data_IF_569540052054
#
_entry.id   IF_569540052054
#
_cell.length_a   1.000
_cell.length_b   1.000
_cell.length_c   1.000
_cell.angle_alpha   90.00
_cell.angle_beta   90.00
_cell.angle_gamma   90.00
#
_symmetry.space_group_name_H-M   'P 1'
#
loop_
_entity.id
_entity.type
_entity.pdbx_description
1 polymer ?
#
# COMPACT_ATOMS: atom_id res chain seq x y z
N UNK A 1 -27.08 -14.93 -15.66
CA UNK A 1 -25.93 -16.02 -16.01
C UNK A 1 -24.99 -15.58 -15.36
N UNK A 2 -23.61 -17.01 -14.90
CA UNK A 2 -22.80 -16.22 -14.40
C UNK A 2 -21.53 -17.10 -15.42
N UNK A 3 -21.04 -15.94 -16.49
CA UNK A 3 -19.83 -16.68 -17.74
C UNK A 3 -18.70 -16.98 -16.61
N UNK A 4 -17.50 -17.99 -16.83
CA UNK A 4 -17.03 -18.00 -16.29
C UNK A 4 -15.79 -18.82 -17.64
N UNK A 5 -14.81 -17.61 -17.42
CA UNK A 5 -13.80 -18.57 -18.57
C UNK A 5 -12.81 -18.82 -17.25
N UNK A 6 -12.14 -20.30 -18.10
CA UNK A 6 -11.75 -21.17 -17.08
C UNK A 6 -10.57 -20.54 -16.05
N UNK A 7 -11.48 -21.10 -14.91
CA UNK A 7 -10.85 -20.95 -13.44
C UNK A 7 -10.42 -22.01 -12.77
N UNK A 8 -10.04 -23.16 -13.65
CA UNK A 8 -9.22 -24.64 -12.92
C UNK A 8 -7.75 -24.34 -13.47
N UNK A 9 -7.65 -24.36 -11.90
CA UNK A 9 -6.00 -24.45 -11.63
C UNK A 9 -5.13 -25.32 -12.74
N UNK A 10 -5.47 -26.24 -13.03
CA UNK A 10 -5.23 -27.52 -14.15
C UNK A 10 -5.60 -27.58 -15.71
N UNK A 11 -6.39 -26.22 -16.33
CA UNK A 11 -6.08 -26.61 -17.49
C UNK A 11 -5.12 -26.61 -18.00
N UNK A 12 -4.61 -27.72 -19.23
CA UNK A 12 -3.63 -27.40 -19.92
C UNK A 12 -3.53 -26.26 -20.73
N UNK A 13 -2.06 -25.75 -20.95
CA UNK A 13 -2.36 -24.92 -22.15
C UNK A 13 -3.30 -25.11 -23.55
N UNK A 14 -3.45 -24.24 -23.90
CA UNK A 14 -4.43 -24.60 -25.10
C UNK A 14 -6.05 -24.84 -25.12
N UNK A 15 -6.91 -24.69 -23.66
CA UNK A 15 -7.67 -25.01 -23.90
C UNK A 15 -8.61 -23.90 -23.77
N UNK A 16 -9.19 -23.92 -25.08
CA UNK A 16 -10.15 -22.34 -26.13
C UNK A 16 -11.51 -22.63 -25.11
N UNK A 17 -11.92 -23.61 -24.08
CA UNK A 17 -13.56 -23.81 -23.85
C UNK A 17 -14.02 -22.48 -22.19
N UNK A 18 -15.05 -21.94 -22.82
CA UNK A 18 -15.63 -21.10 -21.98
C UNK A 18 -17.11 -21.95 -21.45
N UNK A 19 -17.40 -21.68 -19.59
CA UNK A 19 -18.36 -22.69 -19.19
C UNK A 19 -19.30 -21.74 -19.06
N UNK A 20 -20.48 -21.78 -18.88
CA UNK A 20 -21.76 -21.16 -18.62
C UNK A 20 -22.75 -21.82 -17.38
N UNK A 21 -22.48 -21.11 -16.49
CA UNK A 21 -23.25 -21.54 -15.51
C UNK A 21 -24.76 -20.84 -15.12
N UNK A 22 -25.72 -21.91 -14.95
CA UNK A 22 -26.73 -21.04 -14.19
C UNK A 22 -26.32 -20.82 -12.45
N UNK A 23 -27.25 -19.32 -12.02
CA UNK A 23 -26.64 -18.74 -10.63
C UNK A 23 -27.29 -20.08 -9.72
N UNK A 24 -28.13 -20.71 -9.84
CA UNK A 24 -28.38 -21.89 -8.69
C UNK A 24 -27.07 -22.43 -8.53
N UNK A 25 -26.78 -22.79 -7.36
CA UNK A 25 -25.51 -23.61 -6.47
C UNK A 25 -25.03 -24.77 -7.20
N UNK A 26 -25.34 -25.20 -8.39
CA UNK A 26 -24.63 -26.10 -9.34
C UNK A 26 -23.40 -26.29 -9.56
N UNK A 27 -22.52 -26.92 -9.55
CA UNK A 27 -21.48 -26.76 -10.13
C UNK A 27 -21.22 -27.60 -11.47
N UNK A 28 -22.43 -27.95 -12.52
CA UNK A 28 -22.43 -28.24 -13.20
C UNK A 28 -22.71 -26.90 -14.51
N UNK A 29 -21.57 -27.15 -15.86
CA UNK A 29 -22.33 -26.46 -16.59
C UNK A 29 -22.92 -26.57 -17.49
N UNK A 30 -24.13 -25.35 -17.45
CA UNK A 30 -25.25 -25.41 -18.61
C UNK A 30 -24.94 -25.78 -20.05
N UNK A 31 -23.60 -25.07 -20.53
CA UNK A 31 -23.06 -25.35 -21.62
C UNK A 31 -21.43 -25.39 -21.47
N UNK A 32 -20.95 -25.72 -22.64
CA UNK A 32 -19.41 -25.93 -22.47
C UNK A 32 -19.15 -25.70 -23.71
N UNK A 33 -18.58 -23.98 -24.41
CA UNK A 33 -18.21 -23.41 -25.58
C UNK A 33 -17.14 -23.66 -26.22
N UNK A 34 -16.58 -24.18 -26.95
CA UNK A 34 -15.36 -23.20 -27.76
C UNK A 34 -14.78 -22.44 -28.48
N UNK A 35 -14.34 -21.19 -28.52
CA UNK A 35 -14.47 -20.17 -28.61
C UNK A 35 -13.21 -19.99 -29.38
N UNK A 36 -12.95 -18.82 -30.28
CA UNK A 36 -11.72 -18.61 -31.54
C UNK A 36 -10.68 -18.63 -30.62
N UNK A 37 -10.63 -17.65 -29.86
CA UNK A 37 -9.74 -16.73 -28.89
C UNK A 37 -9.08 -17.70 -28.29
N UNK A 38 -7.59 -18.35 -28.00
CA UNK A 38 -7.17 -19.31 -27.46
C UNK A 38 -7.01 -18.74 -25.67
N UNK A 39 -6.93 -19.48 -25.21
CA UNK A 39 -6.23 -18.90 -23.63
C UNK A 39 -6.81 -17.70 -22.91
N UNK A 40 -8.17 -17.43 -22.78
CA UNK A 40 -8.96 -16.70 -22.58
C UNK A 40 -8.60 -16.84 -20.84
N UNK A 41 -8.45 -15.30 -20.53
CA UNK A 41 -7.98 -15.26 -19.09
C UNK A 41 -9.22 -14.35 -18.23
N UNK A 42 -9.71 -13.45 -19.09
CA UNK A 42 -10.82 -12.58 -18.83
C UNK A 42 -11.73 -12.50 -19.91
N UNK A 43 -13.22 -12.04 -19.06
CA UNK A 43 -14.35 -12.10 -20.16
C UNK A 43 -15.46 -11.31 -19.32
N UNK A 44 -15.97 -10.49 -19.85
CA UNK A 44 -17.29 -9.41 -19.57
C UNK A 44 -18.54 -9.62 -20.54
N UNK A 45 -19.81 -9.33 -20.05
CA UNK A 45 -20.70 -9.09 -20.20
C UNK A 45 -21.11 -8.05 -20.49
N UNK A 46 -21.84 -7.28 -21.45
CA UNK A 46 -22.48 -6.44 -22.35
C UNK A 46 -24.10 -6.78 -21.94
N UNK A 47 -24.61 -6.29 -20.92
CA UNK A 47 -26.35 -6.69 -21.46
C UNK A 47 -27.03 -6.09 -22.26
N UNK A 48 -26.19 -4.18 -22.66
CA UNK A 48 -27.77 -3.62 -23.30
C UNK A 48 -26.83 -4.07 -24.82
N UNK A 49 -26.26 -4.86 -25.10
CA UNK A 49 -25.86 -4.96 -26.85
C UNK A 49 -25.73 -6.74 -26.40
N UNK A 50 -25.90 -7.34 -25.61
CA UNK A 50 -26.01 -9.16 -25.59
C UNK A 50 -25.10 -9.97 -25.96
N UNK A 51 -23.53 -9.53 -25.23
CA UNK A 51 -22.50 -9.37 -26.01
C UNK A 51 -21.23 -9.83 -24.96
N UNK A 52 -20.60 -10.68 -25.22
CA UNK A 52 -19.41 -10.79 -24.32
C UNK A 52 -17.96 -10.58 -25.25
N UNK A 53 -17.37 -9.83 -24.43
CA UNK A 53 -15.66 -9.83 -24.65
C UNK A 53 -14.84 -10.72 -23.83
N UNK A 54 -14.13 -10.81 -24.75
CA UNK A 54 -13.31 -12.06 -24.17
C UNK A 54 -11.81 -12.03 -24.27
N UNK A 55 -10.60 -11.90 -23.46
CA UNK A 55 -9.39 -11.18 -23.85
C UNK A 55 -8.45 -12.53 -23.50
N UNK A 56 -7.15 -12.73 -23.70
CA UNK A 56 -6.13 -13.52 -23.64
C UNK A 56 -4.96 -12.60 -23.37
N UNK A 57 -4.02 -13.35 -22.99
CA UNK A 57 -2.72 -12.50 -22.26
C UNK A 57 -1.37 -12.39 -23.92
N UNK A 58 -2.37 -12.63 -24.85
CA UNK A 58 -1.26 -12.49 -26.35
C UNK A 58 -2.23 -11.15 -26.85
N UNK A 59 -2.78 -10.01 -25.99
CA UNK A 59 -3.51 -8.83 -26.31
C UNK A 59 -4.60 -8.98 -27.60
N UNK A 60 -5.44 -10.35 -27.76
CA UNK A 60 -6.31 -10.39 -28.55
C UNK A 60 -7.43 -10.55 -27.60
N UNK A 61 -8.22 -9.81 -28.02
CA UNK A 61 -9.76 -9.50 -27.74
C UNK A 61 -10.87 -9.33 -28.64
N UNK A 62 -11.50 -10.25 -28.28
CA UNK A 62 -12.63 -10.74 -29.61
C UNK A 62 -13.73 -10.48 -28.84
N UNK A 63 -15.17 -10.27 -29.84
CA UNK A 63 -16.26 -10.37 -29.17
C UNK A 63 -16.96 -11.26 -29.98
N UNK A 64 -18.21 -11.55 -28.64
CA UNK A 64 -18.90 -13.03 -29.15
C UNK A 64 -20.53 -12.38 -28.68
N UNK A 65 -21.23 -13.10 -29.51
CA UNK A 65 -22.76 -12.90 -29.02
C UNK A 65 -22.55 -13.93 -28.08
N UNK A 66 -23.74 -13.30 -27.03
CA UNK A 66 -24.03 -14.07 -26.13
C UNK A 66 -24.92 -15.35 -26.08
N UNK A 67 -25.42 -15.51 -27.31
CA UNK A 67 -26.31 -16.77 -27.28
C UNK A 67 -25.79 -17.78 -28.35
N UNK A 68 -24.83 -17.32 -29.27
CA UNK A 68 -24.35 -17.97 -30.10
C UNK A 68 -23.05 -18.33 -30.43
N UNK A 69 -22.03 -17.25 -29.45
CA UNK A 69 -20.56 -17.40 -29.26
C UNK A 69 -19.78 -17.17 -30.44
N UNK A 70 -20.66 -16.58 -31.67
CA UNK A 70 -19.82 -16.43 -32.84
C UNK A 70 -19.55 -15.15 -32.75
N UNK A 71 -18.79 -14.00 -33.25
CA UNK A 71 -18.37 -12.94 -34.04
C UNK A 71 -19.87 -12.31 -34.37
N UNK A 72 -20.53 -10.92 -33.70
CA UNK A 72 -21.69 -10.33 -34.07
C UNK A 72 -21.65 -9.68 -35.13
N UNK A 73 -21.20 -9.76 -36.53
CA UNK A 73 -21.59 -9.37 -37.72
C UNK A 73 -22.98 -8.66 -38.22
N UNK A 74 -24.14 -9.18 -37.53
CA UNK A 74 -24.78 -8.06 -38.00
C UNK A 74 -25.42 -8.19 -37.08
N UNK A 75 -25.25 -7.66 -36.15
CA UNK A 75 -25.88 -7.09 -34.68
C UNK A 75 -26.40 -5.49 -34.54
N UNK A 76 -27.53 -5.40 -34.69
CA UNK A 76 -28.35 -4.59 -34.89
C UNK A 76 -27.93 -3.14 -33.84
N UNK A 77 -27.22 -3.22 -32.67
CA UNK A 77 -26.71 -2.75 -32.10
C UNK A 77 -25.49 -1.69 -32.25
N UNK A 78 -24.90 -2.62 -32.96
CA UNK A 78 -23.24 -2.30 -33.16
C UNK A 78 -22.86 -1.65 -34.31
N UNK A 79 -21.88 -0.67 -33.92
CA UNK A 79 -21.74 -0.10 -35.09
C UNK A 79 -20.76 -0.78 -36.18
N UNK A 80 -20.75 -1.64 -35.89
CA UNK A 80 -19.27 -2.36 -36.78
C UNK A 80 -19.83 -3.87 -37.10
N UNK A 81 -19.20 -3.70 -38.59
CA UNK A 81 -19.88 -5.54 -39.15
C UNK A 81 -18.73 -6.52 -39.19
N UNK A 82 -17.27 -5.99 -38.95
CA UNK A 82 -15.97 -6.48 -39.00
C UNK A 82 -15.15 -6.43 -38.10
N UNK A 83 -14.18 -7.45 -37.44
CA UNK A 83 -13.72 -6.81 -36.12
C UNK A 83 -12.45 -6.11 -36.32
N UNK A 84 -12.11 -5.87 -38.09
CA UNK A 84 -10.92 -4.85 -38.33
C UNK A 84 -11.53 -3.33 -38.40
N UNK A 85 -12.68 -3.27 -38.29
CA UNK A 85 -13.40 -1.51 -38.00
C UNK A 85 -13.18 -1.26 -36.57
N UNK A 86 -12.69 -2.09 -35.79
CA UNK A 86 -12.73 -1.99 -34.14
C UNK A 86 -11.23 -1.68 -33.64
N UNK A 87 -10.98 -1.33 -32.51
CA UNK A 87 -9.66 -1.06 -32.03
C UNK A 87 -9.14 -1.79 -31.23
N UNK A 88 -9.94 -3.00 -31.11
CA UNK A 88 -9.76 -4.05 -30.13
C UNK A 88 -7.95 -4.33 -30.23
N UNK A 89 -7.53 -4.56 -31.55
CA UNK A 89 -6.33 -5.17 -31.78
C UNK A 89 -4.75 -4.28 -31.25
N UNK A 90 -5.24 -2.97 -30.66
CA UNK A 90 -4.50 -2.01 -30.67
C UNK A 90 -3.40 -2.98 -29.52
N UNK A 91 -4.42 -3.31 -28.47
CA UNK A 91 -3.43 -4.23 -27.22
C UNK A 91 -2.07 -5.34 -27.58
N UNK A 92 -2.61 -5.93 -29.28
CA UNK A 92 -1.83 -6.62 -29.62
C UNK A 92 -0.35 -6.40 -30.46
N UNK A 93 -0.67 -4.79 -31.26
CA UNK A 93 0.13 -4.02 -31.53
C UNK A 93 0.86 -3.80 -30.56
N UNK A 94 0.81 -3.01 -29.53
CA UNK A 94 1.49 -2.73 -28.60
C UNK A 94 2.29 -3.96 -27.82
N UNK A 95 2.07 -4.76 -27.88
CA UNK A 95 2.44 -5.95 -27.09
C UNK A 95 2.20 -5.83 -25.75
N UNK A 96 1.20 -5.46 -25.57
CA UNK A 96 0.06 -5.53 -24.18
C UNK A 96 -1.19 -6.75 -24.07
N UNK A 97 -1.72 -6.78 -22.66
CA UNK A 97 -2.74 -7.48 -22.67
C UNK A 97 -3.88 -6.73 -21.54
N UNK A 98 -5.34 -7.08 -21.78
CA UNK A 98 -6.35 -6.67 -20.43
C UNK A 98 -5.70 -7.16 -19.38
N UNK A 99 -5.28 -6.76 -18.14
CA UNK A 99 -5.05 -7.72 -17.30
C UNK A 99 -6.63 -7.81 -16.15
N UNK A 100 -7.61 -6.90 -16.67
CA UNK A 100 -9.29 -7.05 -16.37
C UNK A 100 -9.77 -5.76 -16.87
N UNK A 101 -11.20 -6.16 -17.38
CA UNK A 101 -11.94 -5.24 -18.16
C UNK A 101 -13.50 -4.97 -17.05
N UNK A 102 -13.85 -4.04 -17.07
CA UNK A 102 -15.26 -3.64 -16.89
C UNK A 102 -15.46 -3.11 -17.86
N UNK A 103 -17.19 -3.09 -17.69
CA UNK A 103 -18.32 -2.75 -18.86
C UNK A 103 -19.24 -1.58 -17.84
N UNK A 104 -19.31 -0.61 -18.35
CA UNK A 104 -20.37 0.76 -17.56
C UNK A 104 -21.82 0.06 -17.55
N UNK A 105 -21.87 0.38 -16.14
CA UNK A 105 -24.02 -0.33 -16.01
C UNK A 105 -24.74 0.26 -17.23
N UNK A 106 -24.51 1.33 -18.12
CA UNK A 106 -25.41 1.83 -18.92
C UNK A 106 -24.99 1.11 -20.00
N UNK A 107 -23.93 0.42 -20.03
CA UNK A 107 -23.03 -0.61 -21.40
C UNK A 107 -22.54 0.22 -22.76
N UNK A 108 -22.97 1.35 -22.49
CA UNK A 108 -21.89 2.56 -23.21
C UNK A 108 -20.62 2.67 -23.66
N UNK A 109 -19.54 1.73 -22.53
CA UNK A 109 -18.41 1.53 -22.45
C UNK A 109 -17.96 0.71 -21.66
N UNK A 110 -16.55 0.26 -22.13
CA UNK A 110 -15.88 -0.87 -21.97
C UNK A 110 -14.32 -0.38 -21.50
N UNK A 111 -13.92 -0.40 -20.39
CA UNK A 111 -12.50 -0.46 -19.78
C UNK A 111 -11.78 -1.13 -19.73
N UNK A 112 -10.50 -1.27 -20.33
CA UNK A 112 -9.49 -2.39 -20.04
C UNK A 112 -8.39 -1.68 -19.09
N UNK A 113 -8.12 -2.33 -17.75
CA UNK A 113 -6.89 -1.81 -17.45
C UNK A 113 -5.53 -2.90 -18.30
N UNK A 114 -4.67 -2.44 -18.63
CA UNK A 114 -3.78 -3.48 -19.36
C UNK A 114 -2.33 -3.39 -19.16
N UNK A 115 -1.50 -4.55 -19.20
CA UNK A 115 -0.13 -5.20 -18.49
C UNK A 115 0.77 -4.04 -18.43
N UNK A 116 0.88 -2.60 -19.56
CA UNK A 116 1.62 -1.91 -19.66
C UNK A 116 1.39 -0.52 -19.01
N UNK A 117 0.58 -0.71 -17.57
CA UNK A 117 0.28 -0.10 -16.90
C UNK A 117 -0.42 0.91 -17.80
N UNK A 118 -1.86 1.19 -18.70
CA UNK A 118 -2.45 1.81 -19.30
C UNK A 118 -4.00 1.65 -19.06
N UNK A 119 -4.77 2.25 -18.86
CA UNK A 119 -6.13 2.18 -19.01
C UNK A 119 -7.20 2.67 -19.92
N UNK A 120 -7.64 1.72 -20.83
CA UNK A 120 -8.28 1.98 -22.45
C UNK A 120 -9.37 2.25 -22.37
N UNK A 121 -10.78 3.11 -22.67
CA UNK A 121 -11.72 3.01 -22.90
C UNK A 121 -12.36 3.36 -24.15
N UNK A 122 -12.60 2.24 -24.13
CA UNK A 122 -13.42 2.10 -25.63
C UNK A 122 -15.49 2.35 -25.57
N UNK A 123 -15.51 3.02 -26.59
CA UNK A 123 -16.77 3.23 -26.82
C UNK A 123 -17.54 2.14 -27.37
N UNK A 124 -18.11 1.08 -26.91
CA UNK A 124 -19.29 -0.09 -26.60
C UNK A 124 -19.90 -0.47 -28.37
N UNK A 125 -20.53 0.54 -28.94
CA UNK A 125 -21.26 0.56 -30.38
C UNK A 125 -19.98 0.17 -31.29
N UNK A 126 -18.88 1.20 -31.08
CA UNK A 126 -18.26 0.69 -32.22
C UNK A 126 -16.91 -0.13 -31.87
N UNK A 127 -16.52 -0.65 -30.70
CA UNK A 127 -15.68 -0.65 -29.89
C UNK A 127 -14.08 -0.22 -30.38
N UNK A 128 -14.34 1.68 -30.81
CA UNK A 128 -12.87 2.44 -30.69
C UNK A 128 -12.59 2.97 -29.68
N UNK A 129 -11.47 2.83 -29.76
CA UNK A 129 -10.40 3.86 -28.50
C UNK A 129 -10.89 5.07 -28.84
N UNK A 130 -11.63 4.99 -27.41
CA UNK A 130 -11.87 6.76 -26.70
C UNK A 130 -11.55 7.19 -26.08
N UNK A 131 -9.65 6.73 -25.01
CA UNK A 131 -9.45 7.25 -24.01
C UNK A 131 -7.86 6.47 -23.87
N UNK A 132 -7.21 6.93 -23.76
CA UNK A 132 -6.03 6.17 -22.96
C UNK A 132 -5.46 6.86 -21.09
N UNK A 133 -5.70 6.64 -20.53
CA UNK A 133 -4.79 6.75 -18.84
C UNK A 133 -3.85 6.05 -19.31
N UNK A 134 -2.57 7.02 -19.24
CA UNK A 134 -1.32 6.38 -18.78
C UNK A 134 -1.11 6.14 -16.88
N UNK A 135 -1.30 5.43 -16.50
CA UNK A 135 -0.35 4.74 -14.93
C UNK A 135 0.28 4.05 -14.81
N UNK A 136 1.02 4.43 -16.05
CA UNK A 136 2.70 3.56 -16.33
C UNK A 136 3.32 3.98 -14.65
N UNK A 137 4.67 2.90 -14.69
CA UNK A 137 5.73 3.53 -13.30
C UNK A 137 6.20 4.29 -14.50
N UNK A 138 6.67 4.35 -15.41
CA UNK A 138 7.46 5.48 -16.19
C UNK A 138 6.70 6.57 -16.35
N UNK A 139 5.70 7.22 -16.35
CA UNK A 139 4.54 7.87 -16.37
C UNK A 139 5.01 8.83 -14.57
N UNK A 140 4.60 7.85 -13.41
CA UNK A 140 4.12 8.42 -12.25
C UNK A 140 6.40 8.53 -11.88
N UNK A 141 6.93 8.03 -12.59
CA UNK A 141 8.44 8.73 -12.55
C UNK A 141 8.66 9.77 -13.28
N UNK A 142 8.58 10.49 -14.30
CA UNK A 142 8.74 11.38 -15.21
C UNK A 142 8.08 12.41 -14.02
N UNK A 143 6.88 11.92 -13.77
CA UNK A 143 6.38 13.11 -12.50
C UNK A 143 6.49 13.52 -11.77
N UNK A 144 7.63 12.54 -10.74
CA UNK A 144 8.17 13.21 -9.42
C UNK A 144 9.31 14.51 -9.91
N UNK A 145 9.68 14.40 -11.38
CA UNK A 145 10.66 15.89 -11.39
C UNK A 145 10.12 17.17 -12.27
N UNK A 146 8.87 16.70 -12.94
CA UNK A 146 7.84 17.43 -13.18
C UNK A 146 7.28 18.34 -12.38
N UNK A 147 7.74 19.83 -11.95
CA UNK A 147 6.93 21.03 -11.00
C UNK A 147 5.65 21.19 -11.60
N UNK A 148 5.01 20.90 -12.58
CA UNK A 148 3.64 21.28 -13.22
C UNK A 148 3.06 20.45 -12.55
N UNK A 149 3.46 18.44 -12.24
CA UNK A 149 2.69 17.55 -11.76
C UNK A 149 2.69 17.41 -10.40
N UNK A 150 2.46 18.16 -10.26
CA UNK A 150 2.48 18.56 -8.34
C UNK A 150 1.23 17.33 -7.48
N UNK A 151 0.71 17.85 -8.49
CA UNK A 151 -0.99 16.67 -7.60
C UNK A 151 -0.53 15.10 -8.21
N UNK A 152 0.93 14.63 -8.64
CA UNK A 152 1.39 13.28 -8.44
C UNK A 152 2.41 13.38 -8.25
N UNK A 153 3.08 14.15 -7.77
CA UNK A 153 3.85 14.29 -6.20
C UNK A 153 3.93 13.16 -5.43
N UNK A 154 4.99 12.76 -4.82
CA UNK A 154 4.75 11.14 -3.87
C UNK A 154 5.78 11.61 -3.10
N UNK A 155 5.85 11.54 -1.71
CA UNK A 155 7.17 11.26 -0.69
C UNK A 155 8.21 10.31 -1.61
N UNK A 156 9.39 10.73 -1.79
CA UNK A 156 10.41 9.81 -2.20
C UNK A 156 10.54 8.38 -1.93
N UNK A 157 10.50 8.42 -0.95
CA UNK A 157 10.36 7.23 0.00
C UNK A 157 9.19 6.23 0.08
N UNK A 158 8.04 6.76 -0.27
CA UNK A 158 7.01 5.91 -0.09
C UNK A 158 6.86 5.45 -1.71
N UNK A 159 7.11 6.77 -2.98
CA UNK A 159 7.54 6.49 -4.17
C UNK A 159 8.05 4.95 -4.51
N UNK A 160 9.15 5.12 -3.78
CA UNK A 160 10.79 3.94 -4.35
C UNK A 160 10.08 2.56 -3.87
N UNK A 161 9.11 2.33 -2.49
CA UNK A 161 8.27 1.81 -2.46
C UNK A 161 7.58 1.10 -3.30
N UNK A 162 6.10 2.01 -3.23
CA UNK A 162 5.00 1.32 -4.42
C UNK A 162 6.01 1.42 -5.83
N UNK A 163 6.75 2.12 -6.21
CA UNK A 163 7.38 1.40 -7.33
C UNK A 163 8.18 0.36 -7.24
N UNK A 164 8.78 -0.24 -6.06
CA UNK A 164 9.31 -1.46 -6.35
C UNK A 164 8.19 -2.67 -6.10
N UNK A 165 7.17 -2.44 -5.46
CA UNK A 165 5.42 -3.12 -5.66
C UNK A 165 5.12 -2.86 -7.39
N UNK A 166 5.35 -2.40 -7.89
CA UNK A 166 4.69 -2.36 -9.37
C UNK A 166 5.58 -3.36 -10.27
N UNK A 167 6.96 -3.42 -9.71
CA UNK A 167 7.90 -4.66 -10.20
C UNK A 167 7.71 -5.81 -9.90
N UNK A 168 7.35 -5.81 -8.58
CA UNK A 168 6.70 -7.29 -8.45
C UNK A 168 5.56 -7.51 -8.80
N UNK A 169 4.80 -6.79 -8.56
CA UNK A 169 3.27 -6.91 -9.31
C UNK A 169 3.15 -7.09 -10.76
N UNK A 170 4.37 -6.79 -11.65
CA UNK A 170 4.52 -6.86 -12.97
C UNK A 170 5.32 -8.47 -13.10
N UNK A 171 5.96 -8.55 -12.50
CA UNK A 171 6.61 -10.62 -12.23
C UNK A 171 5.79 -11.49 -12.21
N UNK A 172 5.17 -11.02 -10.92
CA UNK A 172 3.68 -11.88 -10.63
C UNK A 172 2.60 -12.14 -11.35
N UNK A 173 2.54 -10.82 -12.25
CA UNK A 173 0.58 -10.86 -13.19
C UNK A 173 1.64 -11.14 -14.57
N UNK A 174 2.22 -11.88 -14.50
CA UNK A 174 2.41 -12.25 -15.83
C UNK A 174 2.33 -13.87 -15.79
N UNK A 175 2.50 -14.32 -14.01
CA UNK A 175 2.24 -15.79 -14.13
C UNK A 175 0.73 -16.17 -13.72
N UNK A 176 0.55 -15.21 -12.65
CA UNK A 176 -0.65 -15.69 -11.88
C UNK A 176 -2.12 -15.38 -12.42
N UNK A 177 -2.24 -13.73 -13.29
CA UNK A 177 -3.24 -13.23 -13.76
C UNK A 177 -4.35 -12.78 -13.29
N UNK A 178 -4.76 -11.59 -13.29
CA UNK A 178 -5.83 -10.70 -12.39
C UNK A 178 -5.30 -9.99 -11.04
N UNK A 179 -4.38 -9.24 -11.26
CA UNK A 179 -3.70 -8.86 -10.01
C UNK A 179 -4.42 -7.53 -9.61
N UNK A 180 -5.21 -7.00 -10.83
CA UNK A 180 -5.95 -5.69 -10.84
C UNK A 180 -7.49 -5.45 -11.32
N UNK A 181 -8.21 -4.70 -10.77
CA UNK A 181 -9.34 -4.65 -10.58
C UNK A 181 -10.20 -3.55 -11.17
N UNK A 182 -10.59 -3.10 -12.14
CA UNK A 182 -11.03 -1.56 -12.25
C UNK A 182 -12.99 -1.69 -12.23
N UNK A 183 -13.74 -0.61 -11.56
CA UNK A 183 -14.97 -0.61 -12.03
C UNK A 183 -15.57 0.65 -11.98
N UNK A 184 -17.02 1.03 -12.83
CA UNK A 184 -17.49 2.14 -12.89
C UNK A 184 -18.75 1.89 -11.55
N UNK A 185 -19.02 3.44 -11.54
CA UNK A 185 -20.15 3.80 -10.44
C UNK A 185 -21.13 3.18 -11.35
N UNK A 186 -22.55 3.70 -10.28
CA UNK A 186 -24.09 3.04 -11.00
C UNK A 186 -24.20 4.05 -12.12
N UNK A 187 -24.09 5.15 -12.18
CA UNK A 187 -24.47 6.41 -13.34
C UNK A 187 -23.36 6.22 -14.57
N UNK A 188 -22.39 5.68 -14.50
CA UNK A 188 -21.47 4.96 -15.70
C UNK A 188 -20.24 6.61 -15.76
N UNK A 189 -20.48 7.49 -15.44
CA UNK A 189 -19.85 8.74 -15.33
C UNK A 189 -18.64 8.41 -15.01
N UNK A 190 -18.18 8.18 -14.09
CA UNK A 190 -17.23 8.18 -13.23
C UNK A 190 -16.61 6.26 -13.49
N UNK A 191 -15.19 6.15 -13.19
CA UNK A 191 -14.79 5.10 -13.51
C UNK A 191 -13.38 4.90 -12.34
N UNK A 192 -13.65 4.10 -11.43
CA UNK A 192 -12.58 3.75 -10.28
C UNK A 192 -12.11 2.81 -10.64
N UNK A 193 -10.28 3.16 -10.04
CA UNK A 193 -9.53 1.94 -10.41
C UNK A 193 -8.23 2.08 -9.65
N UNK A 194 -7.17 1.40 -8.98
CA UNK A 194 -5.99 1.14 -8.46
C UNK A 194 -4.99 1.75 -9.40
N UNK A 195 -4.38 2.83 -8.70
CA UNK A 195 -3.27 3.36 -9.25
C UNK A 195 -1.87 3.46 -8.28
N UNK A 196 -0.92 3.91 -8.43
CA UNK A 196 0.35 3.81 -7.79
C UNK A 196 0.25 5.16 -6.51
N UNK A 197 -0.92 5.93 -6.37
CA UNK A 197 -1.10 6.67 -5.90
C UNK A 197 -2.29 6.84 -4.75
N UNK A 198 -3.12 5.66 -5.10
CA UNK A 198 -4.20 4.83 -4.31
C UNK A 198 -4.76 4.97 -5.29
N UNK A 199 -6.86 4.90 -4.69
CA UNK A 199 -7.59 4.37 -6.48
C UNK A 199 -8.10 5.76 -6.23
N UNK A 200 -7.80 5.87 -7.65
CA UNK A 200 -8.18 6.89 -8.73
C UNK A 200 -9.80 6.75 -8.95
N UNK A 201 -10.35 7.91 -8.65
CA UNK A 201 -11.85 8.23 -8.68
C UNK A 201 -11.98 9.28 -10.38
N UNK A 202 -12.30 8.71 -11.60
CA UNK A 202 -12.26 9.41 -12.79
C UNK A 202 -13.68 9.59 -13.11
N UNK A 203 -13.97 11.01 -13.16
CA UNK A 203 -14.80 11.69 -14.09
C UNK A 203 -14.64 11.47 -15.27
N UNK A 204 -14.81 10.14 -16.33
CA UNK A 204 -14.76 9.77 -17.94
C UNK A 204 -15.69 10.91 -18.73
N UNK A 205 -16.32 11.62 -18.60
CA UNK A 205 -17.06 12.40 -19.15
C UNK A 205 -15.87 14.58 -18.63
N UNK A 206 -16.07 14.92 -17.96
CA UNK A 206 -15.23 16.08 -17.42
C UNK A 206 -13.76 15.39 -17.98
N UNK A 207 -13.08 14.23 -17.79
CA UNK A 207 -12.07 13.94 -17.90
C UNK A 207 -11.11 14.54 -16.40
N UNK A 208 -11.56 14.62 -15.67
CA UNK A 208 -10.88 14.57 -14.42
C UNK A 208 -10.91 14.11 -13.18
N UNK A 209 -9.82 13.75 -12.74
CA UNK A 209 -9.53 13.02 -11.40
C UNK A 209 -10.35 14.01 -10.14
N UNK A 210 -11.64 13.20 -9.90
CA UNK A 210 -12.57 14.17 -8.60
C UNK A 210 -12.03 13.38 -7.46
N UNK A 211 -11.38 12.18 -6.84
CA UNK A 211 -10.80 12.01 -5.99
C UNK A 211 -9.66 11.08 -5.80
N UNK A 212 -8.49 10.85 -5.00
CA UNK A 212 -7.65 9.46 -5.10
C UNK A 212 -8.22 8.71 -3.38
N UNK A 213 -8.75 8.01 -3.08
CA UNK A 213 -8.90 6.74 -2.10
C UNK A 213 -7.62 6.66 -1.76
N UNK A 214 -7.54 6.32 -0.34
CA UNK A 214 -5.89 5.54 0.46
C UNK A 214 -4.76 6.38 0.10
N UNK A 215 -5.10 8.05 -0.60
CA UNK A 215 -3.38 8.59 -0.52
C UNK A 215 -3.00 8.84 0.27
N UNK A 216 -3.16 8.91 1.90
CA UNK A 216 -2.52 9.22 2.94
C UNK A 216 -2.03 7.82 3.24
N UNK A 217 -2.42 6.51 2.83
CA UNK A 217 -2.24 5.16 3.35
C UNK A 217 -0.84 4.98 2.79
N UNK A 218 0.37 5.11 3.28
CA UNK A 218 1.81 4.90 2.96
C UNK A 218 1.95 3.94 2.49
N UNK A 219 2.66 3.33 1.50
CA UNK A 219 3.16 2.22 1.06
C UNK A 219 1.73 1.30 1.03
N UNK A 220 0.90 1.50 0.89
CA UNK A 220 -0.40 -0.01 -0.09
C UNK A 220 -0.63 0.89 -1.22
N UNK A 221 -0.45 -0.74 -1.91
CA UNK A 221 -0.75 -0.63 -3.28
C UNK A 221 -1.65 -1.28 -3.08
N UNK A 222 -3.18 -0.94 -4.07
CA UNK A 222 -4.42 -1.35 -3.92
C UNK A 222 -4.40 -2.04 -4.82
N UNK A 223 -5.26 -3.04 -5.68
CA UNK A 223 -5.26 -4.46 -6.09
C UNK A 223 -6.08 -4.31 -7.01
N UNK A 224 -7.72 -4.92 -5.70
CA UNK A 224 -8.82 -4.87 -6.58
C UNK A 224 -9.81 -3.68 -5.79
N UNK A 225 -10.70 -3.26 -5.97
CA UNK A 225 -11.53 -1.94 -5.74
C UNK A 225 -13.10 -3.11 -6.43
N UNK A 226 -14.06 -3.08 -5.37
CA UNK A 226 -15.48 -2.99 -5.30
C UNK A 226 -16.16 -1.94 -4.77
N UNK A 227 -17.59 -1.26 -5.25
CA UNK A 227 -17.96 -0.54 -4.95
C UNK A 227 -19.22 -1.29 -4.43
N UNK A 228 -19.87 -0.54 -3.00
CA UNK A 228 -20.96 -0.65 -2.43
C UNK A 228 -21.99 0.64 -2.67
N UNK A 229 -23.04 0.43 -3.42
CA UNK A 229 -23.65 1.70 -3.87
C UNK A 229 -25.06 0.76 -3.89
N UNK A 230 -25.89 2.71 -3.45
CA UNK A 230 -27.76 2.05 -3.56
C UNK A 230 -27.94 2.37 -5.13
N UNK A 231 -28.55 1.15 -5.55
CA UNK A 231 -29.26 0.93 -7.00
C UNK A 231 -30.67 1.36 -7.00
N UNK A 232 -31.09 2.26 -5.75
CA UNK A 232 -32.27 2.30 -5.92
C UNK A 232 -32.86 3.51 -6.29
N UNK A 233 -33.24 3.48 -7.74
CA UNK A 233 -33.40 4.42 -8.45
C UNK A 233 -34.46 5.31 -8.09
N UNK A 234 -34.76 5.79 -6.95
CA UNK A 234 -36.41 6.45 -6.78
C UNK A 234 -35.94 7.99 -6.88
N UNK A 235 -36.17 7.96 -8.65
CA UNK A 235 -35.67 9.47 -9.31
C UNK A 235 -36.66 10.82 -7.65
N UNK A 236 -35.59 11.39 -7.38
CA UNK A 236 -36.16 12.62 -6.32
C UNK A 236 -37.36 13.70 -7.37
N UNK A 237 -38.60 13.77 -7.20
CA UNK A 237 -39.47 14.17 -7.95
C UNK A 237 -40.68 14.48 -6.91
N UNK A 238 -40.78 15.51 -5.96
CA UNK A 238 -41.53 15.58 -5.03
C UNK A 238 -41.18 16.57 -3.61
N UNK A 239 -41.68 17.66 -3.24
CA UNK A 239 -41.68 18.65 -2.63
C UNK A 239 -42.66 18.19 -1.23
N UNK A 240 -42.15 17.94 -0.23
CA UNK A 240 -42.68 18.00 1.10
C UNK A 240 -41.75 17.37 2.19
N UNK A 241 -41.81 18.39 3.32
CA UNK A 241 -40.67 18.12 4.52
C UNK A 241 -40.92 16.58 4.97
N UNK A 242 -40.76 15.79 5.25
CA UNK A 242 -41.16 14.63 5.87
C UNK A 242 -39.49 13.87 6.26
N UNK A 243 -38.65 13.80 7.55
CA UNK A 243 -37.62 13.07 7.90
C UNK A 243 -37.38 12.19 6.86
N UNK A 244 -36.05 12.87 6.93
CA UNK A 244 -35.13 11.95 5.85
C UNK A 244 -34.69 10.50 6.47
N UNK A 245 -35.02 9.83 6.23
CA UNK A 245 -34.70 8.36 6.57
C UNK A 245 -33.20 8.16 5.76
N UNK A 246 -32.32 7.59 6.12
CA UNK A 246 -30.86 8.10 5.60
C UNK A 246 -30.27 7.07 4.12
N UNK A 247 -30.58 7.33 2.93
CA UNK A 247 -29.90 6.58 2.33
C UNK A 247 -28.30 6.12 2.47
N UNK A 248 -27.96 4.77 2.04
CA UNK A 248 -26.94 4.34 2.74
C UNK A 248 -25.99 4.83 1.68
N UNK A 249 -24.68 5.73 2.66
CA UNK A 249 -23.76 6.10 1.88
C UNK A 249 -22.68 5.50 1.13
N UNK A 250 -22.35 5.69 -0.40
CA UNK A 250 -21.74 4.87 -1.02
C UNK A 250 -20.23 4.78 -0.25
N UNK A 251 -19.73 3.17 -0.54
CA UNK A 251 -18.89 2.76 0.25
C UNK A 251 -17.87 2.02 -0.78
N UNK A 252 -16.58 2.32 -0.78
CA UNK A 252 -15.23 1.28 -1.80
C UNK A 252 -14.70 0.49 -0.64
N UNK A 253 -14.66 -0.50 -1.32
CA UNK A 253 -14.16 -2.14 -0.67
C UNK A 253 -12.90 -2.03 -1.83
N UNK A 254 -11.59 -1.99 -0.99
CA UNK A 254 -10.82 -2.57 -1.70
C UNK A 254 -9.39 -3.51 -0.94
N UNK A 255 -8.80 -4.45 -1.53
CA UNK A 255 -7.83 -5.17 -1.58
C UNK A 255 -6.20 -4.47 -1.74
N UNK A 256 -5.34 -4.98 -0.86
CA UNK A 256 -4.01 -4.13 -1.56
C UNK A 256 -3.12 -5.41 -1.40
N UNK A 257 -1.38 -5.28 -2.04
CA UNK A 257 -0.68 -6.23 -2.58
C UNK A 257 0.03 -6.52 -1.29
N UNK A 258 0.52 -7.64 -0.72
CA UNK A 258 1.29 -8.38 0.35
C UNK A 258 0.22 -7.56 1.39
N UNK A 259 -0.62 -7.50 1.81
CA UNK A 259 -1.76 -7.04 2.92
C UNK A 259 -3.05 -7.90 3.20
N UNK A 260 -2.67 -8.82 4.06
CA UNK A 260 -4.21 -9.15 4.80
C UNK A 260 -4.88 -8.92 5.57
N UNK A 261 -5.98 -7.45 4.55
CA UNK A 261 -6.50 -6.41 5.16
C UNK A 261 -7.67 -6.03 4.02
N UNK A 262 -8.27 -5.77 4.59
CA UNK A 262 -9.89 -4.93 3.70
C UNK A 262 -9.47 -3.81 4.16
N UNK A 263 -9.86 -3.21 3.17
CA UNK A 263 -9.99 -1.46 3.14
C UNK A 263 -11.15 -1.02 2.94
N UNK A 264 -12.03 0.10 3.52
CA UNK A 264 -13.27 0.59 3.41
C UNK A 264 -13.06 1.89 3.49
N UNK A 265 -13.70 2.45 2.15
CA UNK A 265 -13.08 3.71 2.04
C UNK A 265 -15.02 4.33 2.08
N UNK A 266 -15.23 4.96 2.81
CA UNK A 266 -16.53 6.19 2.94
C UNK A 266 -15.96 7.77 2.61
N UNK A 267 -17.21 8.15 2.26
CA UNK A 267 -17.49 9.71 1.84
C UNK A 267 -16.68 10.76 2.74
N UNK A 268 -16.13 10.11 3.94
CA UNK A 268 -15.17 11.54 4.48
C UNK A 268 -14.30 10.58 4.87
N UNK A 269 -12.64 11.55 4.37
CA UNK A 269 -11.73 10.89 4.82
C UNK A 269 -11.17 10.95 6.09
N UNK A 270 -10.68 9.55 6.76
CA UNK A 270 -9.98 9.75 7.92
C UNK A 270 -9.23 10.76 8.17
N UNK A 271 -9.47 11.75 9.45
CA UNK A 271 -8.15 11.99 10.22
C UNK A 271 -7.24 11.52 10.47
N UNK A 272 -6.35 11.60 10.17
CA UNK A 272 -4.44 10.91 10.85
C UNK A 272 -4.54 9.92 12.07
N UNK A 273 -5.30 10.59 13.21
CA UNK A 273 -5.42 10.15 14.39
C UNK A 273 -6.21 9.04 14.14
N UNK A 274 -7.34 9.05 13.19
CA UNK A 274 -8.12 8.36 13.21
C UNK A 274 -7.44 6.35 12.65
N UNK A 275 -6.48 6.92 11.41
CA UNK A 275 -6.01 5.84 10.76
C UNK A 275 -5.47 5.27 11.68
N UNK A 276 -4.38 5.55 12.73
CA UNK A 276 -3.84 4.89 13.59
C UNK A 276 -4.30 4.61 14.66
N UNK A 277 -5.70 4.40 14.64
CA UNK A 277 -6.66 3.94 15.66
C UNK A 277 -7.83 2.86 15.55
N UNK A 278 -7.56 2.36 14.07
CA UNK A 278 -8.61 1.93 13.30
C UNK A 278 -8.23 0.28 13.31
N UNK A 279 -6.67 -0.30 13.77
CA UNK A 279 -6.84 -1.75 13.70
C UNK A 279 -7.20 -2.41 14.65
N UNK A 280 -8.66 -3.10 14.52
CA UNK A 280 -9.03 -3.67 15.85
C UNK A 280 -9.41 -4.91 14.87
N UNK A 281 -8.28 -5.53 15.94
CA UNK A 281 -8.82 -7.32 15.75
C UNK A 281 -8.15 -7.83 14.64
N UNK A 282 -6.75 -8.54 14.55
CA UNK A 282 -6.65 -9.66 13.17
C UNK A 282 -5.18 -10.62 13.83
N UNK A 283 -5.58 -11.89 14.84
CA UNK A 283 -4.63 -12.52 15.28
C UNK A 283 -3.35 -12.44 14.27
N UNK A 284 -2.36 -13.16 15.59
CA UNK A 284 -0.70 -13.07 14.56
C UNK A 284 -0.21 -14.24 13.70
N UNK A 285 0.21 -13.49 12.72
CA UNK A 285 0.71 -14.29 11.37
C UNK A 285 1.18 -15.12 12.21
N UNK A 286 1.69 -16.67 11.69
CA UNK A 286 2.85 -17.08 12.03
C UNK A 286 3.62 -17.15 11.12
N UNK A 287 4.93 -17.41 12.12
CA UNK A 287 6.45 -17.39 11.44
C UNK A 287 6.19 -18.71 10.64
N UNK A 288 6.61 -18.52 9.53
CA UNK A 288 7.54 -19.83 8.55
C UNK A 288 8.92 -19.78 8.57
N UNK A 289 9.77 -19.93 9.38
CA UNK A 289 11.12 -20.49 9.10
C UNK A 289 11.78 -20.81 7.71
N UNK A 290 12.68 -20.28 6.75
CA UNK A 290 13.16 -20.93 6.07
C UNK A 290 13.92 -20.26 4.92
N UNK A 291 14.92 -19.08 5.10
CA UNK A 291 15.98 -18.74 4.07
C UNK A 291 16.94 -17.60 4.44
N UNK A 292 17.69 -17.38 4.31
CA UNK A 292 18.62 -16.02 4.48
C UNK A 292 19.19 -15.07 3.18
N UNK A 293 19.58 -13.92 3.50
CA UNK A 293 20.37 -12.99 2.84
C UNK A 293 19.64 -12.02 2.15
N UNK A 294 20.45 -10.60 2.59
CA UNK A 294 20.83 -9.46 2.02
C UNK A 294 19.91 -8.34 2.09
N UNK A 295 20.03 -7.38 3.21
CA UNK A 295 19.54 -6.23 3.84
C UNK A 295 19.80 -5.36 2.43
N UNK A 296 18.78 -4.31 2.28
CA UNK A 296 18.86 -3.42 1.44
C UNK A 296 19.69 -1.73 2.36
N UNK A 297 20.52 -1.18 1.66
CA UNK A 297 21.14 0.48 2.04
C UNK A 297 19.75 1.02 2.00
N UNK A 298 19.57 2.24 2.58
CA UNK A 298 18.54 3.38 2.61
C UNK A 298 18.77 4.59 2.43
N UNK A 299 18.40 5.37 1.80
CA UNK A 299 18.62 6.92 1.49
C UNK A 299 16.98 7.12 2.03
N UNK A 300 17.06 8.58 2.25
CA UNK A 300 16.33 9.22 3.59
C UNK A 300 14.75 9.36 3.39
N UNK A 301 13.91 9.87 4.27
CA UNK A 301 12.69 9.31 4.49
C UNK A 301 12.43 11.09 4.46
N UNK A 302 11.48 11.46 3.86
CA UNK A 302 11.10 12.44 3.98
C UNK A 302 9.46 12.53 4.53
N UNK A 303 9.61 12.65 5.80
CA UNK A 303 8.40 13.92 6.68
C UNK A 303 7.43 12.31 7.30
N UNK A 304 7.57 11.34 7.82
CA UNK A 304 7.18 11.41 8.93
C UNK A 304 7.87 10.92 10.30
N UNK A 305 8.28 11.37 10.74
CA UNK A 305 9.04 11.15 12.14
C UNK A 305 8.39 10.48 13.04
N UNK A 306 8.45 9.35 13.78
CA UNK A 306 8.18 8.27 14.60
C UNK A 306 7.32 9.48 15.79
N UNK A 307 6.37 8.81 16.19
CA UNK A 307 5.45 9.61 17.46
C UNK A 307 5.98 8.78 18.69
N UNK A 308 6.59 7.48 18.43
CA UNK A 308 6.36 6.41 19.63
C UNK A 308 7.57 5.49 19.26
N UNK A 309 7.88 4.45 19.69
CA UNK A 309 8.62 3.35 19.17
C UNK A 309 8.84 2.36 20.11
N UNK A 310 8.86 1.02 20.01
CA UNK A 310 8.99 -0.24 20.93
C UNK A 310 10.00 -0.87 20.48
N UNK A 311 11.30 -0.65 21.51
CA UNK A 311 12.51 -1.07 22.24
C UNK A 311 12.07 -2.27 21.88
N UNK A 312 12.45 -3.93 21.11
CA UNK A 312 11.95 -5.16 22.15
C UNK A 312 13.19 -5.33 22.20
N UNK A 313 13.71 -6.13 23.52
CA UNK A 313 14.51 -6.57 24.02
C UNK A 313 14.55 -8.06 24.07
N UNK A 314 15.87 -8.71 24.55
CA UNK A 314 15.70 -9.91 25.13
C UNK A 314 14.97 -10.20 26.46
N UNK A 315 14.99 -8.88 27.25
CA UNK A 315 14.59 -9.21 28.57
C UNK A 315 12.58 -8.73 28.30
N UNK A 316 12.13 -7.93 27.44
CA UNK A 316 10.81 -7.62 27.13
C UNK A 316 10.74 -6.14 26.54
N UNK A 317 9.67 -5.73 26.51
CA UNK A 317 9.46 -4.94 25.45
C UNK A 317 9.56 -3.53 25.95
N UNK A 318 10.29 -2.40 25.68
CA UNK A 318 10.37 -0.74 26.15
C UNK A 318 9.92 0.32 25.33
N UNK A 319 8.45 0.59 25.57
CA UNK A 319 7.43 1.63 24.66
C UNK A 319 8.28 2.52 25.27
N UNK A 320 8.29 3.42 24.33
CA UNK A 320 8.49 5.45 24.22
C UNK A 320 7.97 6.29 23.28
N UNK A 321 7.68 7.23 23.86
CA UNK A 321 7.58 8.52 23.50
C UNK A 321 8.23 9.07 22.77
N UNK A 322 8.20 9.56 21.28
CA UNK A 322 9.40 10.52 20.89
C UNK A 322 9.21 11.74 20.70
N UNK A 323 9.76 12.74 20.82
CA UNK A 323 9.53 14.44 21.05
C UNK A 323 9.72 14.82 19.45
N UNK A 324 9.40 14.35 18.46
CA UNK A 324 9.52 14.57 17.28
C UNK A 324 8.73 15.88 16.51
N UNK A 325 8.38 16.82 17.32
CA UNK A 325 8.21 17.99 17.08
C UNK A 325 9.07 18.90 17.87
N UNK A 326 9.90 18.56 18.47
CA UNK A 326 11.22 19.56 19.28
C UNK A 326 12.18 19.05 18.89
N UNK A 327 12.77 17.77 18.69
CA UNK A 327 13.82 17.07 17.99
C UNK A 327 13.88 16.57 16.35
N UNK A 328 13.55 17.29 16.03
CA UNK A 328 13.18 16.73 14.53
C UNK A 328 13.95 16.00 13.91
N UNK A 329 15.58 16.24 13.98
CA UNK A 329 16.91 15.61 13.21
C UNK A 329 16.81 14.17 13.83
N UNK A 330 17.20 14.29 15.41
CA UNK A 330 17.21 13.19 16.37
C UNK A 330 16.37 12.32 16.35
N UNK A 331 15.11 12.66 16.29
CA UNK A 331 14.21 11.25 15.62
C UNK A 331 14.09 11.01 14.70
N UNK A 332 14.22 11.32 13.12
CA UNK A 332 14.64 11.95 12.41
C UNK A 332 15.76 9.98 12.08
N UNK A 333 16.91 10.50 12.81
CA UNK A 333 17.70 9.71 12.94
C UNK A 333 17.54 8.06 13.68
N UNK A 334 17.08 8.29 14.67
CA UNK A 334 16.55 6.83 15.11
C UNK A 334 15.25 6.80 14.59
N UNK A 335 14.18 6.80 14.13
CA UNK A 335 13.41 6.42 13.19
C UNK A 335 14.28 5.16 12.13
N UNK A 336 14.70 6.22 11.50
CA UNK A 336 15.24 5.63 10.01
C UNK A 336 16.36 4.38 10.06
N UNK A 337 17.39 4.46 11.73
CA UNK A 337 18.21 3.54 12.26
C UNK A 337 16.81 2.29 12.17
N UNK A 338 15.68 2.62 13.18
CA UNK A 338 15.31 1.60 13.94
C UNK A 338 13.93 1.09 12.44
N UNK A 339 14.16 1.63 11.55
CA UNK A 339 13.64 1.23 10.05
C UNK A 339 14.76 0.38 9.29
N UNK A 340 15.17 0.36 9.82
CA UNK A 340 16.55 -0.14 8.77
C UNK A 340 17.17 -1.20 9.31
N UNK A 341 16.64 -1.25 10.97
CA UNK A 341 16.63 -2.33 11.33
C UNK A 341 18.45 -2.44 11.96
N UNK A 342 18.72 -1.15 11.98
CA UNK A 342 20.57 -1.05 11.91
C UNK A 342 20.70 -0.93 13.68
N UNK A 343 19.55 -1.42 14.47
CA UNK A 343 19.62 -1.54 16.07
C UNK A 343 19.60 -2.74 16.46
N UNK A 344 19.36 -3.94 15.15
CA UNK A 344 18.79 -5.05 15.44
C UNK A 344 19.98 -5.79 15.94
N UNK A 345 20.20 -6.61 16.91
CA UNK A 345 21.38 -7.00 17.52
C UNK A 345 22.02 -6.58 18.38
N UNK A 346 21.92 -5.17 18.39
CA UNK A 346 23.01 -4.20 19.24
C UNK A 346 22.60 -4.40 20.85
N UNK A 347 23.62 -4.06 21.67
CA UNK A 347 23.86 -4.35 22.57
C UNK A 347 23.64 -2.83 23.74
N UNK A 348 23.14 -3.48 24.88
CA UNK A 348 23.17 -2.37 26.38
C UNK A 348 24.65 -2.84 26.28
N UNK A 349 25.88 -2.15 25.40
CA UNK A 349 27.24 -2.02 25.84
C UNK A 349 27.50 -1.17 27.15
N UNK A 350 26.51 -0.79 27.75
CA UNK A 350 27.15 0.18 29.04
C UNK A 350 25.69 0.46 30.04
N UNK A 351 26.40 -0.19 31.00
CA UNK A 351 24.82 -0.38 32.26
C UNK A 351 25.18 0.15 33.60
N UNK A 352 24.74 1.21 34.40
CA UNK A 352 25.06 2.00 35.48
C UNK A 352 24.09 1.98 36.04
N UNK A 353 24.19 1.04 37.31
CA UNK A 353 23.02 1.28 38.01
C UNK A 353 23.17 2.51 39.15
N UNK A 354 21.74 3.35 39.37
CA UNK A 354 21.30 4.19 39.31
C UNK A 354 21.41 5.73 39.00
N UNK A 355 21.53 5.25 37.27
CA UNK A 355 22.01 6.19 36.26
C UNK A 355 21.44 6.39 35.25
N UNK A 356 21.68 5.07 34.23
CA UNK A 356 21.40 4.80 32.54
C UNK A 356 21.38 3.37 31.99
N UNK A 357 21.11 2.87 31.33
CA UNK A 357 20.89 2.18 29.77
C UNK A 357 21.25 2.85 29.04
N UNK A 358 22.82 2.16 28.11
CA UNK A 358 23.44 2.70 27.07
C UNK A 358 23.36 1.90 26.28
N UNK A 359 22.99 2.12 24.47
CA UNK A 359 23.30 1.34 24.05
C UNK A 359 22.90 2.13 22.35
N UNK A 360 22.74 1.56 21.51
CA UNK A 360 22.76 1.76 19.83
C UNK A 360 24.14 1.48 19.40
N UNK A 361 24.76 1.39 19.51
CA UNK A 361 26.61 0.81 18.69
C UNK A 361 26.58 -0.60 18.35
N UNK A 362 26.57 -0.84 16.92
CA UNK A 362 26.96 -2.10 16.36
C UNK A 362 27.80 -2.93 16.72
N UNK A 363 29.11 -2.09 17.34
CA UNK A 363 29.75 -2.78 17.77
C UNK A 363 30.10 -3.45 19.31
N UNK A 364 29.36 -2.72 19.74
CA UNK A 364 28.40 -3.05 21.14
C UNK A 364 29.81 -2.64 22.36
N UNK A 365 30.86 -2.06 21.54
CA UNK A 365 32.02 -1.21 22.54
C UNK A 365 32.38 0.10 22.96
N UNK A 366 31.23 1.04 22.17
CA UNK A 366 30.49 2.14 23.02
C UNK A 366 31.79 3.61 22.06
N UNK A 367 32.46 2.85 21.12
CA UNK A 367 33.64 3.82 20.11
C UNK A 367 33.17 3.95 18.72
N UNK A 368 32.00 2.96 18.70
CA UNK A 368 31.33 3.20 17.13
C UNK A 368 30.22 3.78 16.66
N UNK A 369 29.59 3.74 16.18
CA UNK A 369 28.46 4.46 15.59
C UNK A 369 27.73 5.55 15.08
N UNK A 370 27.60 5.40 13.88
CA UNK A 370 26.91 6.75 12.77
C UNK A 370 25.45 7.37 12.97
N UNK A 371 25.63 8.29 12.49
CA UNK A 371 23.79 8.77 12.06
C UNK A 371 24.10 8.24 10.87
N UNK A 372 22.50 8.46 10.49
CA UNK A 372 21.85 8.33 8.73
C UNK A 372 22.32 9.22 7.74
N UNK A 373 23.05 10.01 8.50
CA UNK A 373 23.69 11.01 7.35
C UNK A 373 25.58 10.59 7.08
N UNK A 374 25.80 9.64 7.49
CA UNK A 374 26.83 8.79 7.81
C UNK A 374 28.48 10.23 8.29
N UNK A 375 27.87 11.29 9.24
CA UNK A 375 28.63 11.84 9.47
C UNK A 375 27.95 12.51 11.14
N UNK A 376 28.10 12.75 12.21
CA UNK A 376 27.92 13.57 13.65
C UNK A 376 26.96 14.55 13.10
N UNK A 377 26.03 15.15 13.79
CA UNK A 377 24.99 15.85 13.62
C UNK A 377 24.49 16.89 14.75
N UNK A 378 23.94 17.88 14.98
CA UNK A 378 23.82 19.00 16.32
C UNK A 378 23.15 18.10 17.28
N UNK A 379 23.32 18.93 18.46
CA UNK A 379 22.12 19.26 19.32
C UNK A 379 20.88 19.89 19.35
N UNK A 380 19.63 18.98 19.50
CA UNK A 380 18.44 19.75 19.63
C UNK A 380 18.21 19.92 21.07
N UNK A 381 18.78 21.22 21.92
CA UNK A 381 18.69 21.47 22.62
C UNK A 381 17.32 22.10 23.04
N UNK A 382 16.59 21.94 23.93
CA UNK A 382 15.05 22.75 24.11
C UNK A 382 14.70 22.89 25.30
N UNK A 383 14.31 24.41 25.95
CA UNK A 383 14.49 24.61 27.48
C UNK A 383 13.45 23.97 28.48
N UNK A 384 12.24 23.04 27.60
CA UNK A 384 11.08 21.87 28.56
C UNK A 384 11.96 20.76 28.30
N UNK A 385 12.60 20.80 27.49
CA UNK A 385 13.25 19.05 27.54
C UNK A 385 14.47 18.76 28.52
N UNK A 386 13.98 18.14 29.76
CA UNK A 386 15.46 18.12 30.76
C UNK A 386 15.22 16.74 31.43
N UNK A 387 16.39 16.25 31.79
CA UNK A 387 16.23 14.96 32.56
C UNK A 387 15.86 14.98 34.19
N UNK A 388 14.55 15.82 34.07
CA UNK A 388 14.31 16.04 35.63
C UNK A 388 13.49 14.75 35.64
N UNK A 389 13.30 13.68 35.21
CA UNK A 389 12.70 12.79 35.56
C UNK A 389 13.25 10.82 35.39
N UNK A 390 13.03 10.20 35.58
CA UNK A 390 13.76 9.33 35.40
C UNK A 390 12.96 8.63 34.34
N UNK A 391 13.76 7.70 33.36
CA UNK A 391 13.09 6.71 31.77
C UNK A 391 13.09 7.42 31.12
N UNK A 392 14.48 8.79 31.28
CA UNK A 392 14.16 9.73 29.67
C UNK A 392 15.32 9.32 28.64
N UNK A 393 14.85 8.96 27.51
CA UNK A 393 15.55 9.22 26.47
C UNK A 393 16.18 10.07 25.85
N UNK A 394 17.19 9.81 25.30
CA UNK A 394 18.61 11.05 25.53
C UNK A 394 19.53 10.37 24.18
N UNK A 395 20.00 11.46 23.42
CA UNK A 395 21.12 10.96 22.88
C UNK A 395 22.84 10.69 23.16
N UNK A 396 23.69 10.08 23.10
CA UNK A 396 24.83 9.73 23.81
C UNK A 396 26.01 10.71 22.38
N UNK A 397 26.73 10.99 23.35
CA UNK A 397 27.74 12.35 22.41
C UNK A 397 29.07 12.20 23.04
N UNK A 398 30.00 12.66 22.25
CA UNK A 398 31.75 12.41 22.42
C UNK A 398 31.48 14.66 22.95
N UNK A 399 30.84 15.06 22.81
CA UNK A 399 30.74 16.42 23.24
C UNK A 399 29.95 17.23 22.10
N UNK A 400 29.61 18.75 22.52
CA UNK A 400 28.75 19.65 21.74
C UNK A 400 28.98 18.84 20.09
N UNK A 401 27.60 18.98 19.41
CA UNK A 401 26.94 18.23 18.55
C UNK A 401 27.66 17.26 17.87
N UNK A 402 27.93 15.93 18.95
CA UNK A 402 28.91 14.69 18.19
C UNK A 402 27.80 13.26 18.09
N UNK A 403 26.55 14.38 17.71
CA UNK A 403 25.57 12.73 17.83
C UNK A 403 25.87 11.76 16.52
N UNK A 404 25.73 10.59 17.28
CA UNK A 404 25.71 9.17 16.21
C UNK A 404 24.64 8.72 16.12
N UNK A 405 24.27 7.52 16.44
CA UNK A 405 23.28 6.65 16.36
C UNK A 405 23.54 5.94 17.68
N UNK A 406 24.39 6.19 18.80
CA UNK A 406 24.27 5.62 20.12
C UNK A 406 22.87 6.51 21.21
N UNK A 407 22.15 5.33 22.02
CA UNK A 407 21.49 6.33 23.01
C UNK A 407 21.33 5.78 24.48
N UNK A 408 21.14 6.74 25.51
CA UNK A 408 20.49 6.30 26.37
C UNK A 408 19.43 6.32 26.89
N UNK A 409 18.67 5.62 28.08
CA UNK A 409 17.59 5.65 28.93
C UNK A 409 18.02 5.71 30.56
N UNK A 410 17.83 6.74 31.09
CA UNK A 410 18.01 7.62 32.82
C UNK A 410 17.27 6.61 32.82
N UNK A 411 17.65 5.71 34.03
CA UNK A 411 17.14 5.55 35.45
C UNK A 411 16.97 5.81 36.45
N UNK A 412 17.18 7.83 37.14
CA UNK A 412 17.36 8.39 37.79
C UNK A 412 16.76 10.12 37.14
N UNK A 413 17.06 10.74 37.94
CA UNK A 413 16.70 12.41 37.77
C UNK A 413 18.39 12.32 37.51
N UNK A 414 18.66 13.11 36.11
CA UNK A 414 20.23 13.66 35.60
C UNK A 414 20.47 15.16 35.30
N UNK A 415 19.83 15.85 36.29
CA UNK A 415 19.94 17.47 35.71
C UNK A 415 21.50 17.53 35.30
N UNK A 416 22.50 17.51 35.55
CA UNK A 416 23.85 17.81 35.18
C UNK A 416 24.33 17.50 33.25
N UNK A 417 23.03 16.80 32.92
CA UNK A 417 23.27 16.78 31.88
C UNK A 417 22.27 17.21 30.73
N UNK A 418 21.46 18.11 31.65
CA UNK A 418 20.92 19.48 30.58
C UNK A 418 21.52 20.19 29.97
N UNK A 419 21.37 20.28 28.68
CA UNK A 419 21.95 21.07 27.71
C UNK A 419 23.01 21.16 27.02
N UNK A 420 23.47 19.36 27.18
CA UNK A 420 24.30 18.75 27.32
C UNK A 420 24.19 17.49 25.76
N UNK A 421 23.06 16.99 26.51
CA UNK A 421 22.44 15.90 25.49
C UNK A 421 21.03 16.04 25.39
N UNK A 422 20.44 15.84 23.51
CA UNK A 422 19.41 15.91 22.90
C UNK A 422 18.83 15.04 23.81
N UNK A 423 17.26 15.66 24.73
CA UNK A 423 16.70 14.77 24.89
C UNK A 423 15.22 14.39 24.16
N UNK A 424 15.35 13.32 23.45
CA UNK A 424 14.04 13.21 22.45
C UNK A 424 12.88 12.29 22.44
N UNK A 425 13.11 11.99 23.88
CA UNK A 425 11.72 11.05 24.15
C UNK A 425 11.67 10.15 25.48
N UNK A 426 10.89 9.74 26.09
CA UNK A 426 10.69 9.44 27.48
C UNK A 426 9.99 7.76 27.24
N UNK A 427 10.45 7.04 28.38
CA UNK A 427 9.56 6.06 28.07
C UNK A 427 8.26 5.94 28.60
N UNK A 428 7.12 5.63 27.91
CA UNK A 428 5.89 5.53 28.44
C UNK A 428 5.09 3.85 28.63
N UNK A 429 6.01 2.82 28.62
CA UNK A 429 5.82 1.70 28.82
C UNK A 429 6.64 0.64 29.07
N UNK A 430 6.76 -0.09 29.91
CA UNK A 430 8.26 -1.06 30.19
C UNK A 430 9.19 -0.42 31.22
N UNK A 431 8.45 0.08 32.42
CA UNK A 431 9.70 0.94 32.91
C UNK A 431 10.42 -0.44 33.72
N UNK A 432 9.61 -1.67 34.24
CA UNK A 432 10.34 -2.52 34.64
C UNK A 432 11.49 -3.17 34.12
N UNK A 433 11.00 -3.49 32.28
CA UNK A 433 11.81 -3.68 31.79
C UNK A 433 13.37 -3.26 31.68
N UNK A 434 13.29 -2.07 32.02
CA UNK A 434 14.39 -0.95 32.14
C UNK A 434 15.19 -0.98 33.08
N UNK A 435 14.04 -1.11 34.32
CA UNK A 435 14.92 -1.19 35.53
C UNK A 435 15.32 -2.57 35.62
N UNK A 436 14.93 -4.05 34.84
CA UNK A 436 15.73 -5.15 35.34
C UNK A 436 16.81 -5.34 34.39
N UNK A 437 17.08 -4.65 33.68
CA UNK A 437 18.00 -4.37 32.60
C UNK A 437 18.97 -3.49 33.34
N UNK A 438 19.09 -2.98 34.44
CA UNK A 438 19.86 -1.87 34.67
C UNK A 438 20.35 -2.69 35.72
N UNK A 439 19.39 -3.27 36.52
CA UNK A 439 20.05 -4.52 37.42
C UNK A 439 20.88 -6.08 37.07
N UNK A 440 21.18 -5.85 36.05
CA UNK A 440 22.13 -7.35 35.61
C UNK A 440 23.60 -6.75 36.16
N UNK A 441 24.18 -7.71 36.17
CA UNK A 441 25.59 -7.95 36.55
C UNK A 441 26.28 -7.34 35.61
N UNK A 442 27.32 -6.15 35.97
CA UNK A 442 28.53 -5.75 34.98
C UNK A 442 29.33 -5.93 35.48
N UNK A 443 30.57 -6.18 34.36
CA UNK A 443 31.97 -6.00 34.60
C UNK A 443 32.55 -4.34 35.24
N UNK A 444 33.66 -4.27 35.15
CA UNK A 444 34.52 -3.50 35.63
C UNK A 444 34.36 -1.97 34.56
N UNK A 445 34.24 -2.73 33.50
CA UNK A 445 33.81 -1.18 32.41
C UNK A 445 32.24 -1.34 32.28
N UNK A 446 31.54 -1.47 33.36
CA UNK A 446 29.87 -1.20 33.17
C UNK A 446 29.05 -2.17 32.39
N UNK A 447 29.79 -2.81 31.64
CA UNK A 447 29.10 -3.51 30.44
C UNK A 447 28.54 -4.83 31.23
N UNK A 448 27.32 -5.58 31.09
CA UNK A 448 26.48 -6.40 31.23
C UNK A 448 27.34 -7.95 30.99
N UNK A 449 27.52 -8.62 32.01
CA UNK A 449 28.15 -9.92 31.98
C UNK A 449 27.44 -10.82 31.15
N UNK A 450 25.86 -10.64 31.01
CA UNK A 450 24.89 -11.54 30.25
C UNK A 450 24.47 -10.28 28.84
N UNK A 451 24.76 -10.52 28.17
CA UNK A 451 24.14 -9.58 26.79
C UNK A 451 22.95 -9.10 26.92
N UNK A 452 22.29 -8.37 26.84
CA UNK A 452 21.31 -7.51 26.95
C UNK A 452 21.13 -7.15 25.82
N UNK A 453 19.95 -7.46 24.48
CA UNK A 453 20.47 -7.41 23.25
C UNK A 453 19.15 -6.80 22.69
N UNK A 454 19.22 -5.39 21.87
CA UNK A 454 17.60 -5.18 21.07
C UNK A 454 17.41 -6.01 19.93
N UNK A 455 16.40 -6.88 20.01
CA UNK A 455 15.98 -7.77 18.89
C UNK A 455 15.69 -6.80 17.65
N UNK A 456 14.72 -5.86 18.00
CA UNK A 456 14.87 -5.32 16.79
C UNK A 456 13.53 -3.84 17.45
N UNK A 457 13.62 -2.85 16.61
CA UNK A 457 12.99 -1.48 16.78
C UNK A 457 11.98 -1.07 16.18
N UNK A 458 10.73 -1.23 16.87
CA UNK A 458 9.45 -1.13 15.79
C UNK A 458 9.04 0.89 16.04
N UNK A 459 9.32 1.49 14.98
CA UNK A 459 9.03 3.01 14.96
C UNK A 459 7.17 2.95 14.56
N UNK A 460 6.45 3.77 15.35
CA UNK A 460 4.66 4.10 15.05
C UNK A 460 5.21 5.50 14.76
N UNK A 461 4.91 5.70 13.44
CA UNK A 461 5.11 6.92 12.71
C UNK A 461 3.69 7.60 12.58
#
# INVERSE_FOLDING_TARGET
MVLLANAAPSASAGDNRVHLFKPTMSSVAVRTLNIATPDVHTLVYNARFDVCLAANRLGDVDVYDADTFKFPANHPRLGFTMKGQTDLYELRKLNTHAVSMAISPSGEFAAMHCHDGHIRLFRFHSLKLCRVYDESALMYAAAQSDPKSSALHMDPVDFLKRRTYEQEISKIGTDQGEYSQLCFDVSSNYLIYPSMLGIKVVNIVTNKVVRVLGRAELSVRYLKVALMQDTSNKRRTGASGAKREDAQAPLALATAFQRNRLYVFGNREPSEEELDSRDVGGAPEQRDASAPARGPNVESAGGRLAREAIIHTNMGDIHVRLFYKDCRRTVENFTVHALNGYYNGCTFHRVIPNFMIQGGDPSGDGTGGESIWGSEFEDEIVPHLKHDRPFTLSMANAGPNTNGSQFFITTVLCPWLDGKHTVFGRVIGGTDIVQAIERVPTDGDDKPLTDVKIINVKAII
#
